data_IF_140275150727
#
_entry.id   IF_140275150727
#
_cell.length_a   1.000
_cell.length_b   1.000
_cell.length_c   1.000
_cell.angle_alpha   90.00
_cell.angle_beta   90.00
_cell.angle_gamma   90.00
#
_symmetry.space_group_name_H-M   'P 1'
#
loop_
_entity.id
_entity.type
_entity.pdbx_description
1 polymer ?
#
# COMPACT_ATOMS: atom_id res chain seq x y z
N UNK A 1 -11.33 -11.30 62.60
CA UNK A 1 -11.81 -11.14 60.85
C UNK A 1 -10.52 -10.38 60.17
N UNK A 2 -9.11 -11.37 59.37
CA UNK A 2 -8.20 -10.90 58.46
C UNK A 2 -8.87 -11.28 57.26
N UNK A 3 -8.66 -10.29 56.48
CA UNK A 3 -8.54 -9.71 55.20
C UNK A 3 -7.47 -10.95 54.21
N UNK A 4 -7.94 -11.78 53.57
CA UNK A 4 -7.13 -12.22 52.50
C UNK A 4 -7.08 -11.54 51.06
N UNK A 5 -5.38 -11.44 50.99
CA UNK A 5 -5.80 -10.80 49.71
C UNK A 5 -6.04 -11.74 47.83
N UNK A 6 -6.16 -11.31 47.39
CA UNK A 6 -6.66 -11.80 45.94
C UNK A 6 -4.83 -12.48 45.14
N UNK A 7 -4.87 -13.54 44.37
CA UNK A 7 -3.72 -13.82 43.58
C UNK A 7 -3.73 -13.16 42.24
N UNK A 8 -2.42 -12.31 42.02
CA UNK A 8 -2.38 -12.22 41.24
C UNK A 8 -1.67 -12.81 40.06
N UNK A 9 -2.46 -12.72 38.64
CA UNK A 9 -1.93 -13.17 37.65
C UNK A 9 -0.60 -12.68 36.66
N UNK A 10 0.12 -13.86 37.20
CA UNK A 10 1.18 -14.03 36.47
C UNK A 10 1.44 -13.30 34.93
N UNK A 11 2.20 -12.50 34.92
CA UNK A 11 2.69 -11.44 33.69
C UNK A 11 3.34 -12.30 32.93
N UNK A 12 3.85 -13.19 32.09
CA UNK A 12 4.04 -13.52 30.74
C UNK A 12 5.24 -12.57 30.33
N UNK A 13 6.29 -12.43 31.02
CA UNK A 13 7.61 -11.90 30.17
C UNK A 13 7.50 -12.52 29.26
N UNK A 14 7.61 -11.99 27.68
CA UNK A 14 8.12 -12.62 26.35
C UNK A 14 9.56 -11.93 26.32
N UNK A 15 10.20 -13.10 26.40
CA UNK A 15 11.32 -12.88 25.88
C UNK A 15 11.69 -12.57 24.64
N UNK A 16 12.66 -11.67 24.45
CA UNK A 16 12.68 -11.11 23.01
C UNK A 16 13.90 -12.27 22.55
N UNK A 17 13.67 -12.60 21.91
CA UNK A 17 14.64 -13.84 21.04
C UNK A 17 14.85 -13.20 20.01
N UNK A 18 16.43 -13.07 20.40
CA UNK A 18 17.49 -12.15 19.07
C UNK A 18 17.19 -12.96 18.13
N UNK A 19 16.63 -12.16 16.78
CA UNK A 19 16.44 -12.64 16.00
C UNK A 19 18.25 -12.57 14.89
N UNK A 20 18.85 -13.03 14.37
CA UNK A 20 19.87 -13.41 13.90
C UNK A 20 20.38 -12.34 12.51
N UNK A 21 21.08 -11.34 12.91
CA UNK A 21 21.23 -10.45 12.03
C UNK A 21 21.91 -11.26 10.52
N UNK A 22 21.26 -12.39 9.94
CA UNK A 22 21.23 -12.20 8.65
C UNK A 22 20.10 -11.38 7.89
N UNK A 23 20.58 -9.71 8.37
CA UNK A 23 19.75 -8.80 7.52
C UNK A 23 20.03 -9.24 6.18
N UNK A 24 18.82 -10.07 5.34
CA UNK A 24 18.79 -10.01 3.83
C UNK A 24 18.55 -9.26 3.20
N UNK A 25 19.79 -8.74 2.02
CA UNK A 25 20.23 -7.55 1.47
C UNK A 25 19.27 -7.71 0.17
N UNK A 26 17.86 -7.12 1.26
CA UNK A 26 16.66 -7.28 0.25
C UNK A 26 17.14 -5.99 -0.88
N UNK A 27 17.41 -6.42 -1.68
CA UNK A 27 18.18 -5.93 -3.13
C UNK A 27 17.40 -4.54 -2.82
N UNK A 28 17.68 -3.46 -3.12
CA UNK A 28 17.16 -1.85 -3.00
C UNK A 28 17.43 -1.76 -4.67
N UNK A 29 16.29 -2.87 -5.59
CA UNK A 29 16.25 -2.85 -6.75
C UNK A 29 15.34 -1.75 -6.53
N UNK A 30 15.56 -0.12 -7.05
CA UNK A 30 14.64 0.89 -7.65
C UNK A 30 13.47 0.05 -7.75
N UNK A 31 12.52 1.18 -7.07
CA UNK A 31 11.41 0.81 -7.52
C UNK A 31 10.98 1.63 -9.08
N UNK A 32 10.71 0.64 -10.05
CA UNK A 32 10.99 1.29 -11.03
C UNK A 32 9.58 2.23 -10.62
N UNK A 33 10.28 3.45 -11.61
CA UNK A 33 9.04 4.67 -12.01
C UNK A 33 7.42 4.66 -12.27
N UNK A 34 6.93 4.77 -12.55
CA UNK A 34 5.89 4.64 -13.28
C UNK A 34 5.28 4.28 -14.70
N UNK A 35 6.36 5.53 -15.29
CA UNK A 35 6.86 5.88 -16.60
C UNK A 35 7.42 4.23 -16.94
N UNK A 36 8.33 4.13 -16.62
CA UNK A 36 8.88 2.55 -16.95
C UNK A 36 8.06 1.33 -17.44
N UNK A 37 6.93 1.44 -16.97
CA UNK A 37 6.09 0.43 -16.66
C UNK A 37 5.78 0.05 -17.79
N UNK A 38 5.42 -1.27 -18.77
CA UNK A 38 4.70 -1.78 -19.35
C UNK A 38 3.49 -1.59 -19.02
N UNK A 39 2.30 -1.25 -20.16
CA UNK A 39 1.04 -1.58 -19.77
C UNK A 39 0.37 -3.16 -19.26
N UNK A 40 0.54 -3.91 -19.32
CA UNK A 40 0.41 -5.63 -19.16
C UNK A 40 0.79 -5.56 -16.77
N UNK A 41 1.58 -4.73 -16.56
CA UNK A 41 2.62 -4.39 -15.46
C UNK A 41 0.58 -3.82 -14.48
N UNK A 42 1.03 -4.35 -13.64
CA UNK A 42 0.03 -4.33 -12.13
C UNK A 42 0.12 -3.90 -11.07
N UNK A 43 -0.31 -2.62 -11.01
CA UNK A 43 0.56 -1.91 -9.85
C UNK A 43 -0.82 -1.52 -8.61
N UNK A 44 0.27 -1.77 -7.50
CA UNK A 44 -1.20 -1.12 -6.15
C UNK A 44 -1.11 0.19 -5.92
N UNK A 45 -2.22 0.51 -5.44
CA UNK A 45 -2.63 2.02 -4.56
C UNK A 45 -1.46 2.71 -4.10
N UNK A 46 -0.45 2.00 -3.46
CA UNK A 46 0.74 2.63 -3.21
C UNK A 46 1.80 3.23 -4.23
N UNK A 47 1.59 2.37 -5.71
CA UNK A 47 2.40 3.07 -6.50
C UNK A 47 1.74 3.69 -7.43
N UNK A 48 0.31 4.32 -6.81
CA UNK A 48 -0.21 5.30 -7.77
C UNK A 48 -0.66 6.48 -6.82
N UNK A 49 -0.54 6.46 -6.16
CA UNK A 49 -1.07 7.76 -4.94
C UNK A 49 -0.05 7.99 -3.97
N UNK A 50 0.08 9.20 -3.75
CA UNK A 50 0.81 10.35 -2.92
C UNK A 50 0.67 10.00 -1.83
N UNK A 51 1.79 9.18 -0.91
CA UNK A 51 1.50 8.42 0.66
C UNK A 51 2.35 9.59 1.32
N UNK A 52 1.66 10.27 2.72
CA UNK A 52 2.97 11.62 3.32
C UNK A 52 3.63 10.66 3.93
N UNK A 53 3.68 9.67 4.17
CA UNK A 53 4.72 8.86 5.02
C UNK A 53 5.81 8.51 4.43
N UNK A 54 5.69 8.48 2.91
CA UNK A 54 6.88 8.05 1.54
C UNK A 54 7.13 9.10 0.40
N UNK A 55 7.38 10.56 0.61
CA UNK A 55 7.46 11.30 -0.04
C UNK A 55 8.32 11.47 -1.35
N UNK A 56 9.20 10.19 -0.79
CA UNK A 56 10.68 10.61 -1.71
C UNK A 56 9.95 9.47 -3.06
N UNK A 57 8.84 8.38 -2.84
CA UNK A 57 8.22 8.02 -4.26
C UNK A 57 7.44 8.60 -5.51
N UNK A 58 8.38 8.98 -6.78
CA UNK A 58 7.30 9.11 -8.01
C UNK A 58 5.94 8.23 -7.76
N UNK A 59 4.93 8.99 -8.03
CA UNK A 59 3.23 8.67 -8.07
C UNK A 59 2.86 9.13 -9.28
N UNK A 60 2.27 8.99 -10.25
CA UNK A 60 1.56 9.42 -11.32
C UNK A 60 0.39 10.09 -10.45
N UNK A 61 -0.47 9.77 -9.78
CA UNK A 61 -1.89 10.88 -8.99
C UNK A 61 -1.27 11.73 -7.66
N UNK A 62 -1.92 13.36 -7.99
CA UNK A 62 -1.82 13.72 -7.11
C UNK A 62 -2.57 13.79 -5.67
N UNK A 63 -3.27 12.73 -5.59
CA UNK A 63 -4.30 12.91 -4.62
C UNK A 63 -3.80 11.98 -3.05
N UNK A 64 -4.27 11.55 -2.01
CA UNK A 64 -4.60 11.25 -1.26
C UNK A 64 -4.94 10.01 -1.37
N UNK A 65 -4.91 8.98 -0.54
CA UNK A 65 -5.70 7.70 -0.36
C UNK A 65 -7.26 7.62 -0.26
N UNK A 66 -7.51 8.47 0.53
CA UNK A 66 -8.89 8.48 0.50
C UNK A 66 -9.95 9.33 -0.62
N UNK A 67 -8.62 9.99 -1.31
CA UNK A 67 -9.97 10.60 -2.28
C UNK A 67 -9.68 9.42 -3.15
N UNK A 68 -8.52 8.71 -3.66
CA UNK A 68 -8.67 7.56 -4.57
C UNK A 68 -9.62 6.68 -4.35
N UNK A 69 -9.97 6.12 -3.30
CA UNK A 69 -11.34 5.32 -3.22
C UNK A 69 -12.44 5.82 -2.94
N UNK A 70 -12.23 7.28 -2.74
CA UNK A 70 -13.83 8.19 -3.31
C UNK A 70 -14.28 8.08 -4.54
N UNK A 71 -13.21 8.26 -5.74
CA UNK A 71 -13.06 7.96 -7.20
C UNK A 71 -13.79 6.62 -7.54
N UNK A 72 -12.91 5.73 -6.86
CA UNK A 72 -13.33 4.38 -7.20
C UNK A 72 -14.88 3.88 -7.22
N UNK A 73 -15.25 3.96 -5.59
CA UNK A 73 -17.02 4.28 -5.19
C UNK A 73 -17.72 5.34 -6.36
N UNK A 74 -17.41 6.06 -6.59
CA UNK A 74 -17.83 6.72 -7.86
C UNK A 74 -17.81 6.58 -9.14
N UNK A 75 -17.39 5.48 -9.70
CA UNK A 75 -16.96 4.70 -10.62
C UNK A 75 -16.26 6.12 -12.07
N UNK A 76 -15.37 6.74 -10.91
CA UNK A 76 -14.78 7.50 -12.28
C UNK A 76 -13.42 6.98 -12.78
N UNK A 77 -13.08 6.16 -11.75
CA UNK A 77 -11.56 5.64 -11.93
C UNK A 77 -11.55 3.92 -11.87
N UNK A 78 -10.60 3.84 -12.95
CA UNK A 78 -10.65 2.03 -13.49
C UNK A 78 -10.63 1.07 -11.94
N UNK A 79 -11.93 0.35 -12.26
CA UNK A 79 -12.11 -0.41 -10.82
C UNK A 79 -11.47 -1.80 -10.71
N UNK A 80 -10.91 -1.63 -9.60
CA UNK A 80 -9.78 -2.36 -8.83
C UNK A 80 -9.67 -3.97 -8.86
N UNK A 81 -8.49 -4.89 -9.57
CA UNK A 81 -8.72 -5.80 -9.59
C UNK A 81 -8.01 -7.03 -8.64
N UNK A 82 -8.77 -8.03 -8.50
CA UNK A 82 -8.38 -8.64 -7.30
C UNK A 82 -7.64 -9.99 -7.48
N UNK A 83 -6.13 -10.06 -7.59
CA UNK A 83 -5.15 -10.23 -8.03
C UNK A 83 -5.26 -12.14 -6.96
N UNK A 84 -5.23 -11.35 -5.23
CA UNK A 84 -5.42 -12.51 -4.88
C UNK A 84 -6.13 -12.58 -3.29
N UNK A 85 -6.15 -12.76 -2.56
CA UNK A 85 -7.33 -13.01 -1.06
C UNK A 85 -6.70 -11.89 -0.63
N UNK A 86 -5.89 -10.76 -0.75
CA UNK A 86 -5.44 -9.76 0.26
C UNK A 86 -4.41 -8.79 -0.66
N UNK A 87 -4.56 -9.07 -2.17
CA UNK A 87 -3.84 -7.96 -3.44
C UNK A 87 -5.06 -7.59 -3.84
N UNK A 88 -5.12 -6.05 -3.89
CA UNK A 88 -5.92 -5.52 -5.10
C UNK A 88 -5.01 -4.92 -6.10
N UNK A 89 -4.96 -5.04 -7.21
CA UNK A 89 -4.24 -3.87 -8.14
C UNK A 89 -4.98 -3.48 -9.39
N UNK A 90 -4.27 -2.88 -10.29
CA UNK A 90 -4.65 -2.20 -11.13
C UNK A 90 -3.52 -2.46 -12.19
N UNK A 91 -3.98 -2.31 -13.57
CA UNK A 91 -3.62 -2.49 -14.81
C UNK A 91 -2.83 -1.22 -15.25
N UNK A 92 -1.53 -0.97 -15.50
CA UNK A 92 -0.55 0.18 -15.38
C UNK A 92 -1.50 1.16 -17.19
N UNK A 93 -1.97 0.01 -17.53
CA UNK A 93 -2.16 0.58 -19.27
C UNK A 93 -3.78 1.39 -18.81
N UNK A 94 -4.62 0.46 -18.20
CA UNK A 94 -6.06 1.18 -18.17
C UNK A 94 -6.05 3.04 -17.17
N UNK A 95 -4.99 2.71 -15.99
CA UNK A 95 -4.75 3.89 -15.13
C UNK A 95 -4.01 4.96 -16.61
N UNK A 96 -3.37 4.76 -17.39
CA UNK A 96 -2.81 5.69 -18.48
C UNK A 96 -4.18 5.79 -19.20
N UNK A 97 -4.54 5.11 -19.47
CA UNK A 97 -6.01 5.50 -20.29
C UNK A 97 -6.61 6.70 -19.90
N UNK A 98 -7.26 6.24 -18.44
CA UNK A 98 -7.75 6.99 -17.54
C UNK A 98 -6.73 8.24 -17.85
N UNK A 99 -5.67 8.76 -17.32
CA UNK A 99 -4.89 9.86 -17.62
C UNK A 99 -5.48 10.35 -18.37
N UNK A 100 -4.97 10.54 -19.58
CA UNK A 100 -5.47 10.45 -20.78
C UNK A 100 -6.29 10.88 -21.34
N UNK A 101 -7.33 10.34 -20.82
CA UNK A 101 -9.27 10.96 -21.05
C UNK A 101 -8.90 12.16 -19.93
N UNK A 102 -8.52 12.35 -19.00
CA UNK A 102 -8.50 13.30 -17.90
C UNK A 102 -7.98 14.42 -18.58
N UNK A 103 -6.92 14.20 -19.22
CA UNK A 103 -6.08 15.76 -19.85
C UNK A 103 -7.06 16.14 -21.42
N UNK A 104 -7.64 15.24 -22.03
CA UNK A 104 -8.72 15.53 -22.93
C UNK A 104 -10.01 16.06 -22.40
N UNK A 105 -10.21 16.00 -21.60
CA UNK A 105 -11.51 16.81 -20.54
C UNK A 105 -11.69 17.73 -20.18
N UNK A 106 -10.15 18.29 -19.97
CA UNK A 106 -10.31 19.69 -19.61
C UNK A 106 -10.38 20.75 -20.43
#
# INVERSE_FOLDING_TARGET
MPCQPTPQTARKQQTKAAIPPAKLEQNTAQIPNFDDLPDTAWIRQSGLVRDPKHPTRPTPLPFSPATFWRLIASHKFPQPTKLSAGVTAWRVGEVRAWLNEQAHSA
#
